data_IF_004640170517
#
_entry.id   IF_004640170517
#
_cell.length_a   1.000
_cell.length_b   1.000
_cell.length_c   1.000
_cell.angle_alpha   90.00
_cell.angle_beta   90.00
_cell.angle_gamma   90.00
#
_symmetry.space_group_name_H-M   'P 1'
#
loop_
_entity.id
_entity.type
_entity.pdbx_description
1 polymer ?
#
# COMPACT_ATOMS: atom_id res chain seq x y z
N UNK A 1 16.32 31.68 33.30
CA UNK A 1 16.90 30.35 32.40
C UNK A 1 16.40 29.18 33.13
N UNK A 2 15.06 28.60 32.51
CA UNK A 2 15.25 27.06 33.14
C UNK A 2 16.33 26.20 32.16
N UNK A 3 17.26 25.55 33.09
CA UNK A 3 18.39 24.59 32.22
C UNK A 3 17.55 23.20 32.41
N UNK A 4 17.47 22.49 31.05
CA UNK A 4 17.15 21.31 30.63
C UNK A 4 17.91 20.41 31.08
N UNK A 5 17.96 19.51 31.51
CA UNK A 5 18.39 18.05 32.08
C UNK A 5 18.21 17.72 30.69
N UNK A 6 19.09 18.52 29.38
CA UNK A 6 19.00 17.35 28.23
C UNK A 6 19.47 15.62 27.93
N UNK A 7 20.05 15.05 29.17
CA UNK A 7 20.35 13.51 29.50
C UNK A 7 19.18 12.90 29.52
N UNK A 8 17.90 13.29 30.50
CA UNK A 8 16.95 12.86 31.00
C UNK A 8 15.94 12.42 29.52
N UNK A 9 15.91 13.67 28.93
CA UNK A 9 14.92 13.74 26.99
C UNK A 9 15.90 12.59 26.12
N UNK A 10 17.27 12.41 26.52
CA UNK A 10 18.22 11.78 25.60
C UNK A 10 17.91 10.08 26.07
N UNK A 11 18.02 9.94 27.36
CA UNK A 11 17.50 8.68 27.66
C UNK A 11 16.26 8.21 27.48
N UNK A 12 14.93 8.98 27.10
CA UNK A 12 13.66 8.60 27.10
C UNK A 12 13.43 8.19 25.35
N UNK A 13 13.99 9.13 24.48
CA UNK A 13 14.05 9.24 23.28
C UNK A 13 14.86 7.66 22.97
N UNK A 14 15.92 7.53 23.12
CA UNK A 14 16.69 6.09 23.26
C UNK A 14 15.58 5.06 23.48
N UNK A 15 14.56 5.05 24.55
CA UNK A 15 13.81 3.57 25.14
C UNK A 15 12.64 3.76 24.40
N UNK A 16 12.09 4.74 23.97
CA UNK A 16 11.03 5.15 22.97
C UNK A 16 11.15 4.33 21.36
N UNK A 17 12.66 4.86 20.65
CA UNK A 17 12.98 4.05 19.38
C UNK A 17 13.49 2.72 19.64
N UNK A 18 13.73 2.39 20.28
CA UNK A 18 13.84 1.00 20.31
C UNK A 18 12.80 -0.04 20.84
N UNK A 19 11.41 0.88 21.95
CA UNK A 19 10.50 0.07 21.85
C UNK A 19 9.83 -0.20 20.23
N UNK A 20 10.40 0.91 19.11
CA UNK A 20 9.57 0.54 18.24
C UNK A 20 10.12 -0.43 17.01
N UNK A 21 11.49 -0.83 17.18
CA UNK A 21 12.26 -1.95 16.62
C UNK A 21 11.81 -3.31 16.92
N UNK A 22 10.98 -4.06 16.34
CA UNK A 22 10.43 -5.25 16.69
C UNK A 22 11.39 -6.35 15.77
N UNK A 23 12.43 -6.18 15.74
CA UNK A 23 13.38 -7.18 14.81
C UNK A 23 15.19 -7.01 15.20
N UNK A 24 14.96 -7.64 16.65
CA UNK A 24 16.33 -8.26 16.04
C UNK A 24 17.32 -7.49 17.05
N UNK A 25 18.39 -7.81 17.48
CA UNK A 25 19.41 -7.69 18.55
C UNK A 25 19.52 -6.53 19.19
N UNK A 26 19.28 -6.68 20.52
CA UNK A 26 19.54 -5.56 21.59
C UNK A 26 20.64 -5.72 21.86
N UNK A 27 21.56 -4.82 20.84
CA UNK A 27 22.94 -4.47 21.23
C UNK A 27 22.41 -2.91 22.07
N UNK A 28 21.93 -2.86 23.25
CA UNK A 28 21.61 -1.53 24.02
C UNK A 28 23.33 -0.86 24.43
N UNK A 29 23.26 -0.11 23.17
CA UNK A 29 24.51 0.94 22.84
C UNK A 29 23.58 2.21 23.83
N UNK A 30 24.14 2.12 25.25
CA UNK A 30 24.13 3.85 26.07
C UNK A 30 24.03 4.86 25.68
N UNK A 31 24.66 4.66 24.53
CA UNK A 31 25.18 5.93 23.77
C UNK A 31 23.70 6.92 23.95
N UNK A 32 23.80 8.35 24.33
CA UNK A 32 23.47 9.50 24.89
C UNK A 32 23.49 9.55 23.15
N UNK A 33 21.78 10.18 22.29
CA UNK A 33 21.83 10.33 21.09
C UNK A 33 21.69 11.74 21.12
N UNK A 34 23.09 12.31 20.32
CA UNK A 34 23.10 13.77 20.22
C UNK A 34 21.63 14.53 19.84
N UNK A 35 21.25 15.55 20.53
CA UNK A 35 20.35 16.99 19.51
C UNK A 35 20.94 18.21 19.14
N UNK A 36 21.10 18.23 18.20
CA UNK A 36 22.51 18.53 16.97
C UNK A 36 21.66 20.17 16.45
N UNK A 37 20.48 19.80 16.28
CA UNK A 37 19.82 21.40 16.00
C UNK A 37 18.33 21.59 16.40
N UNK A 38 18.25 22.90 16.48
CA UNK A 38 16.84 22.95 17.09
C UNK A 38 15.77 23.98 16.13
N UNK A 39 14.46 23.90 15.67
CA UNK A 39 13.80 24.37 14.72
C UNK A 39 12.22 25.26 15.44
N UNK A 40 12.23 25.64 15.30
CA UNK A 40 10.78 26.91 15.83
C UNK A 40 9.65 26.37 14.69
N UNK A 41 8.99 25.82 15.14
CA UNK A 41 7.65 25.25 14.23
C UNK A 41 6.18 26.43 14.36
N UNK A 42 5.73 26.20 13.54
CA UNK A 42 4.23 27.51 13.42
C UNK A 42 3.29 26.72 14.59
N UNK A 43 3.27 27.58 14.96
CA UNK A 43 1.57 27.35 16.32
C UNK A 43 0.73 26.61 15.61
N UNK A 44 -0.01 25.59 15.89
CA UNK A 44 -1.27 24.98 15.60
C UNK A 44 -2.36 26.48 15.93
N UNK A 45 -2.07 27.19 16.85
CA UNK A 45 -3.31 28.54 16.77
C UNK A 45 -2.22 29.95 17.01
N UNK A 46 -3.18 30.67 17.04
CA UNK A 46 -2.39 31.48 17.46
C UNK A 46 -2.58 32.26 18.44
N UNK A 47 -1.20 33.20 19.25
CA UNK A 47 -1.39 33.15 20.43
C UNK A 47 -1.12 31.96 21.90
N UNK A 48 -0.99 30.66 21.55
CA UNK A 48 -0.68 29.75 22.08
C UNK A 48 1.02 29.38 22.90
N UNK A 49 1.73 30.62 22.38
CA UNK A 49 2.77 30.05 23.00
C UNK A 49 4.02 30.02 21.55
N UNK A 50 5.34 29.34 21.93
CA UNK A 50 5.88 29.09 20.96
C UNK A 50 6.63 27.45 20.83
N UNK A 51 6.33 26.91 20.03
CA UNK A 51 6.52 25.51 19.42
C UNK A 51 8.12 25.43 19.07
N UNK A 52 8.96 24.76 19.46
CA UNK A 52 10.36 24.13 18.91
C UNK A 52 10.22 22.86 18.94
N UNK A 53 10.98 21.94 17.67
CA UNK A 53 11.84 21.14 17.87
C UNK A 53 13.43 20.64 18.33
N UNK A 54 13.56 19.97 18.72
CA UNK A 54 15.08 19.38 19.15
C UNK A 54 15.29 18.71 18.35
N UNK A 55 16.50 18.46 17.50
CA UNK A 55 16.07 17.37 16.61
C UNK A 55 17.85 16.44 16.22
N UNK A 56 18.09 15.21 16.03
CA UNK A 56 18.86 15.15 16.34
C UNK A 56 19.53 13.97 14.88
N UNK A 57 20.39 13.33 14.31
CA UNK A 57 20.24 12.31 13.37
C UNK A 57 20.76 10.89 13.66
N UNK A 58 20.60 9.80 13.22
CA UNK A 58 21.54 8.57 13.85
C UNK A 58 21.61 7.73 12.44
N UNK A 59 22.43 6.86 12.14
CA UNK A 59 22.89 5.90 10.79
C UNK A 59 21.70 4.47 11.09
N UNK A 60 20.93 3.76 10.87
CA UNK A 60 20.57 2.81 11.02
C UNK A 60 20.34 1.88 9.65
N UNK A 61 21.53 1.25 9.92
CA UNK A 61 21.10 0.53 8.55
C UNK A 61 21.77 1.27 7.55
N UNK A 62 20.86 0.62 6.28
CA UNK A 62 21.23 1.95 5.42
C UNK A 62 20.18 3.11 5.04
N UNK A 63 19.46 3.39 6.56
CA UNK A 63 18.22 4.22 6.66
C UNK A 63 19.35 5.66 7.58
N UNK A 64 19.11 6.41 7.16
CA UNK A 64 19.00 7.80 8.21
C UNK A 64 17.83 8.04 8.81
N UNK A 65 17.80 7.94 10.09
CA UNK A 65 16.64 8.25 11.26
C UNK A 65 16.44 9.75 11.97
N UNK A 66 15.71 10.32 11.67
CA UNK A 66 15.81 11.64 12.20
C UNK A 66 14.34 11.43 13.69
N UNK A 67 15.25 11.88 14.35
CA UNK A 67 14.54 11.70 16.12
C UNK A 67 14.54 13.09 16.78
N UNK A 68 13.46 13.51 17.25
CA UNK A 68 13.63 14.46 18.18
C UNK A 68 12.80 14.84 19.32
N UNK A 69 12.65 16.00 20.07
CA UNK A 69 11.24 15.82 21.36
C UNK A 69 11.13 17.56 20.73
N UNK A 70 9.58 17.39 21.19
CA UNK A 70 9.07 18.33 20.52
C UNK A 70 8.46 18.98 22.63
N UNK A 71 8.67 20.90 22.13
CA UNK A 71 8.42 21.58 23.36
C UNK A 71 7.21 22.67 23.20
N UNK A 72 6.85 22.91 23.94
CA UNK A 72 5.96 24.30 24.04
C UNK A 72 6.36 25.23 25.21
N UNK A 73 7.08 26.32 24.92
CA UNK A 73 7.27 27.43 26.09
C UNK A 73 5.99 28.60 25.63
N UNK A 74 5.56 28.63 27.11
CA UNK A 74 4.15 29.48 26.98
C UNK A 74 4.59 30.34 27.77
N UNK A 75 4.66 31.85 27.06
CA UNK A 75 5.62 33.30 27.40
C UNK A 75 4.98 34.01 28.27
N UNK A 76 3.59 33.63 29.11
CA UNK A 76 2.57 34.43 30.03
C UNK A 76 2.92 33.85 31.45
N UNK A 77 3.28 32.61 31.12
CA UNK A 77 4.03 31.72 32.21
C UNK A 77 5.48 31.74 32.74
N UNK A 78 5.66 31.84 31.34
CA UNK A 78 7.42 31.62 31.12
C UNK A 78 7.83 30.07 31.19
N UNK A 79 6.72 29.16 30.88
CA UNK A 79 6.91 27.54 31.45
C UNK A 79 7.26 27.26 30.30
N UNK A 80 8.38 25.84 30.14
CA UNK A 80 9.00 25.02 29.30
C UNK A 80 8.36 23.68 29.61
N UNK A 81 7.21 23.22 28.62
CA UNK A 81 6.85 21.44 28.44
C UNK A 81 7.55 20.98 27.37
N UNK A 82 7.85 19.78 27.75
CA UNK A 82 8.26 18.82 26.79
C UNK A 82 7.07 18.07 26.51
N UNK A 83 6.77 17.73 25.33
CA UNK A 83 5.27 17.32 25.07
C UNK A 83 5.45 16.22 24.69
N UNK A 84 6.32 15.92 23.63
CA UNK A 84 6.44 14.30 23.03
C UNK A 84 8.05 14.24 21.74
N UNK A 85 8.24 12.68 22.78
CA UNK A 85 9.42 12.71 21.80
C UNK A 85 9.16 11.75 20.35
N UNK A 86 9.91 12.05 19.47
CA UNK A 86 9.37 11.09 18.47
C UNK A 86 11.08 10.65 17.05
N UNK A 87 10.23 9.70 16.01
CA UNK A 87 11.71 9.56 15.72
C UNK A 87 11.09 9.47 13.77
N UNK A 88 12.03 9.34 12.50
CA UNK A 88 11.03 9.33 11.43
C UNK A 88 12.21 8.66 10.85
N UNK A 89 11.89 7.96 9.76
CA UNK A 89 12.66 7.11 8.90
C UNK A 89 12.80 8.56 7.61
N UNK A 90 11.95 9.02 7.56
CA UNK A 90 11.85 10.25 6.32
C UNK A 90 12.14 11.79 6.91
N UNK A 91 13.54 12.21 6.23
CA UNK A 91 14.53 12.89 6.95
C UNK A 91 13.76 14.68 5.89
N UNK A 92 12.69 14.59 5.22
CA UNK A 92 12.50 15.35 4.64
C UNK A 92 11.53 15.75 5.20
N UNK A 93 10.74 15.40 5.82
CA UNK A 93 9.49 15.93 6.49
C UNK A 93 8.80 15.05 7.96
N UNK A 94 9.73 14.68 8.68
CA UNK A 94 9.72 13.93 9.79
C UNK A 94 8.42 14.73 10.47
N UNK A 95 8.43 15.68 11.14
CA UNK A 95 6.95 16.24 11.79
C UNK A 95 6.47 17.53 11.08
N UNK A 96 5.02 17.53 11.12
CA UNK A 96 4.22 18.70 10.51
C UNK A 96 3.09 18.45 11.03
N UNK A 97 2.22 19.69 11.04
CA UNK A 97 1.27 20.29 11.07
C UNK A 97 -0.14 20.22 9.99
N UNK A 98 -1.01 18.96 10.11
CA UNK A 98 -1.78 18.70 8.86
C UNK A 98 -3.24 18.51 9.68
N UNK A 99 -4.15 19.34 8.43
CA UNK A 99 -5.12 18.97 9.00
C UNK A 99 -5.83 17.59 8.47
N UNK A 100 -6.29 16.65 9.35
CA UNK A 100 -6.93 15.72 8.64
C UNK A 100 -8.39 14.91 9.31
N UNK A 101 -8.36 15.60 10.50
CA UNK A 101 -9.73 15.02 11.39
C UNK A 101 -10.87 16.10 11.11
N UNK A 102 -12.00 16.52 11.43
CA UNK A 102 -12.70 17.44 11.38
C UNK A 102 -12.81 18.56 12.37
N UNK A 103 -11.77 18.23 13.27
CA UNK A 103 -11.26 19.38 14.63
C UNK A 103 -11.39 20.96 14.15
N UNK A 104 -11.16 21.67 14.91
CA UNK A 104 -10.52 22.80 14.19
C UNK A 104 -8.96 23.46 14.39
N UNK A 105 -8.53 22.63 15.35
CA UNK A 105 -6.82 22.69 15.34
C UNK A 105 -6.29 21.53 14.34
N UNK A 106 -5.43 21.76 13.37
CA UNK A 106 -4.88 20.58 12.92
C UNK A 106 -3.91 19.76 13.76
N UNK A 107 -3.81 18.50 13.53
CA UNK A 107 -2.93 17.46 14.06
C UNK A 107 -1.66 17.20 13.77
N UNK A 108 -1.20 17.25 14.89
CA UNK A 108 0.43 16.79 14.88
C UNK A 108 1.10 15.41 14.46
N UNK A 109 1.37 15.59 12.75
CA UNK A 109 1.65 14.49 12.38
C UNK A 109 3.06 13.74 12.06
N UNK A 110 3.72 12.90 12.77
CA UNK A 110 4.59 12.09 12.87
C UNK A 110 4.70 11.33 11.35
N UNK A 111 6.13 11.09 10.76
CA UNK A 111 5.88 10.23 9.43
C UNK A 111 6.93 9.40 9.63
N UNK A 112 6.46 7.86 9.52
CA UNK A 112 6.99 6.58 9.56
C UNK A 112 7.28 5.80 8.28
N UNK A 113 6.35 6.60 7.57
CA UNK A 113 6.39 6.01 6.11
C UNK A 113 7.61 5.05 5.35
N UNK A 114 8.08 4.26 4.58
CA UNK A 114 9.12 3.65 4.27
C UNK A 114 8.86 3.28 2.95
N UNK A 115 9.31 3.56 2.07
CA UNK A 115 8.66 3.86 0.27
C UNK A 115 7.43 3.88 0.15
N UNK A 116 6.90 2.80 -0.49
CA UNK A 116 5.42 2.97 -0.92
C UNK A 116 4.15 2.73 0.68
N UNK A 117 4.87 2.10 1.57
CA UNK A 117 4.06 2.04 2.60
C UNK A 117 3.82 3.43 2.98
N UNK A 118 2.66 3.91 3.19
CA UNK A 118 2.47 4.96 4.28
C UNK A 118 1.92 4.47 5.49
N UNK A 119 2.82 5.64 6.53
CA UNK A 119 2.63 5.51 8.41
C UNK A 119 2.49 6.42 9.08
N UNK A 120 1.39 7.29 9.38
CA UNK A 120 1.63 7.81 9.96
C UNK A 120 0.72 8.01 11.34
N UNK A 121 1.72 8.55 12.24
CA UNK A 121 1.60 8.68 13.49
C UNK A 121 0.72 9.92 14.13
N UNK A 122 -0.28 10.27 14.63
CA UNK A 122 -1.16 11.30 14.20
C UNK A 122 -1.64 11.77 16.01
N UNK A 123 -1.35 12.99 16.05
CA UNK A 123 -1.77 13.47 17.51
C UNK A 123 -2.18 14.78 17.57
N UNK A 124 -4.12 14.35 18.44
CA UNK A 124 -4.87 15.54 18.23
C UNK A 124 -4.11 16.41 19.31
N UNK A 125 -4.09 17.89 19.08
CA UNK A 125 -3.85 18.84 20.28
C UNK A 125 -5.09 19.33 20.71
N UNK A 126 -4.67 19.46 22.58
CA UNK A 126 -5.54 20.41 23.19
C UNK A 126 -4.79 21.65 24.09
N UNK A 127 -5.93 23.02 23.74
CA UNK A 127 -4.82 24.17 23.68
C UNK A 127 -5.33 24.89 24.84
N UNK A 128 -6.25 23.96 25.81
CA UNK A 128 -6.42 24.33 26.85
C UNK A 128 -5.85 24.30 28.32
N UNK A 129 -5.24 25.26 28.34
CA UNK A 129 -4.13 25.50 29.72
C UNK A 129 -2.96 25.16 28.45
N UNK A 130 -1.79 24.20 29.20
CA UNK A 130 -0.69 23.67 29.19
C UNK A 130 -1.07 22.92 27.98
N UNK A 131 -0.22 22.66 26.70
CA UNK A 131 -0.95 21.97 25.45
C UNK A 131 -0.43 20.42 25.74
N UNK A 132 -1.64 19.35 25.35
CA UNK A 132 -1.00 18.33 25.65
C UNK A 132 -1.64 17.66 24.38
N UNK A 133 -1.26 16.62 24.19
CA UNK A 133 -0.71 15.76 22.66
C UNK A 133 -1.81 14.46 22.86
N UNK A 134 -2.45 14.00 22.37
CA UNK A 134 -3.73 12.83 22.65
C UNK A 134 -3.55 12.39 21.77
N UNK A 135 -2.87 10.96 21.49
CA UNK A 135 -2.86 9.72 20.60
C UNK A 135 -3.76 9.39 19.94
N UNK A 136 -3.69 9.73 18.08
CA UNK A 136 -4.91 8.82 17.89
C UNK A 136 -4.74 7.21 17.40
N UNK A 137 -5.52 6.52 18.13
CA UNK A 137 -4.56 5.24 18.39
C UNK A 137 -5.40 4.41 16.75
N UNK A 138 -3.97 3.51 16.45
CA UNK A 138 -4.56 2.88 15.36
C UNK A 138 -4.72 1.33 15.79
N UNK A 139 -4.39 0.97 16.91
CA UNK A 139 -3.92 -0.31 18.00
C UNK A 139 -5.13 -1.14 18.44
N UNK A 140 -6.14 -0.05 19.44
CA UNK A 140 -7.42 -0.19 19.81
C UNK A 140 -8.17 0.62 19.19
N UNK A 141 -9.19 -0.57 19.09
CA UNK A 141 -10.59 0.26 18.53
C UNK A 141 -11.01 1.20 19.62
N UNK A 142 -11.80 2.21 18.73
CA UNK A 142 -12.43 3.22 19.85
C UNK A 142 -13.94 3.20 19.61
N UNK A 143 -14.52 2.37 18.94
CA UNK A 143 -15.86 1.91 18.66
C UNK A 143 -16.14 0.73 19.15
N UNK A 144 -17.28 0.79 19.86
CA UNK A 144 -17.61 -0.38 20.91
C UNK A 144 -18.33 -1.27 19.37
N UNK A 145 -18.04 -1.50 18.46
CA UNK A 145 -18.95 -2.29 17.60
C UNK A 145 -16.97 -3.31 17.72
N UNK A 146 -17.85 -4.50 17.80
CA UNK A 146 -16.96 -5.62 17.73
C UNK A 146 -15.87 -5.78 16.23
N UNK A 147 -17.18 -5.61 14.87
CA UNK A 147 -16.02 -4.98 14.08
C UNK A 147 -14.90 -4.08 13.59
N UNK A 148 -14.95 -2.75 14.44
CA UNK A 148 -14.07 -1.85 14.40
C UNK A 148 -13.04 -2.47 14.82
N UNK A 149 -12.18 -3.57 15.74
CA UNK A 149 -11.34 -4.44 15.57
C UNK A 149 -10.70 -4.80 14.88
N UNK A 150 -11.80 -5.88 13.54
CA UNK A 150 -11.49 -6.21 12.12
C UNK A 150 -10.98 -5.13 11.86
N UNK A 151 -11.45 -4.33 11.35
CA UNK A 151 -10.87 -3.26 10.32
C UNK A 151 -9.85 -2.21 10.97
N UNK A 152 -9.25 -2.15 12.23
CA UNK A 152 -7.97 -2.25 12.46
C UNK A 152 -7.09 -3.08 12.30
N UNK A 153 -7.49 -4.56 12.44
CA UNK A 153 -6.14 -5.40 11.92
C UNK A 153 -5.76 -4.45 10.34
N UNK A 154 -6.74 -4.76 9.67
CA UNK A 154 -6.68 -4.50 7.96
C UNK A 154 -5.63 -3.21 8.16
N UNK A 155 -6.34 -2.39 8.78
CA UNK A 155 -5.07 -0.90 9.01
C UNK A 155 -3.60 -1.16 9.27
N UNK A 156 -3.53 -2.20 10.53
CA UNK A 156 -2.23 -2.30 11.05
C UNK A 156 -1.50 -3.50 10.04
N UNK A 157 -1.67 -3.86 8.98
CA UNK A 157 -1.27 -4.87 7.82
C UNK A 157 -0.95 -3.98 6.50
N UNK A 158 -1.16 -2.35 6.68
CA UNK A 158 -1.34 -1.38 5.41
C UNK A 158 -2.27 -1.36 4.59
N UNK A 159 -3.61 -2.30 5.02
CA UNK A 159 -4.95 -2.17 4.09
C UNK A 159 -5.51 -1.28 4.50
N UNK A 160 -4.99 -0.41 3.86
CA UNK A 160 -5.67 1.34 4.57
C UNK A 160 -6.98 0.92 3.62
N UNK A 161 -7.44 1.11 2.63
CA UNK A 161 -8.95 1.51 1.84
C UNK A 161 -9.76 0.46 2.32
N UNK A 162 -9.70 -0.83 2.65
CA UNK A 162 -10.91 -1.82 3.34
C UNK A 162 -11.08 -1.15 4.71
N UNK A 163 -10.06 -1.38 5.57
CA UNK A 163 -10.06 -0.79 6.93
C UNK A 163 -11.41 0.35 6.91
N UNK A 164 -10.52 1.36 5.87
CA UNK A 164 -11.23 2.69 5.91
C UNK A 164 -13.02 2.45 5.92
N UNK A 165 -13.49 1.61 4.25
CA UNK A 165 -14.60 1.50 4.13
C UNK A 165 -15.51 0.89 5.00
N UNK A 166 -14.76 -0.47 5.68
CA UNK A 166 -15.29 -1.00 6.89
C UNK A 166 -15.55 0.02 8.35
N UNK A 167 -15.13 0.84 8.81
CA UNK A 167 -15.60 1.60 9.35
C UNK A 167 -16.39 2.82 8.81
N UNK A 168 -16.34 3.23 7.65
CA UNK A 168 -17.67 3.45 7.10
C UNK A 168 -18.53 2.90 7.23
N UNK A 169 -18.48 1.81 6.83
CA UNK A 169 -20.14 0.95 6.95
C UNK A 169 -20.65 0.78 8.30
N UNK A 170 -19.44 0.35 9.60
CA UNK A 170 -20.20 0.42 10.60
C UNK A 170 -20.40 2.02 11.42
N UNK A 171 -19.52 2.72 10.86
CA UNK A 171 -20.60 4.20 11.01
C UNK A 171 -21.70 4.22 11.05
N UNK A 172 -22.19 4.03 9.55
CA UNK A 172 -23.74 4.44 8.59
C UNK A 172 -24.51 3.53 9.62
N UNK A 173 -24.14 2.58 10.15
CA UNK A 173 -24.78 1.53 11.17
C UNK A 173 -24.88 1.85 12.17
N UNK A 174 -24.52 2.88 12.86
CA UNK A 174 -23.81 2.93 14.49
C UNK A 174 -24.79 4.32 14.84
N UNK A 175 -25.85 4.34 15.57
CA UNK A 175 -26.45 5.63 16.44
C UNK A 175 -25.84 6.09 17.35
N UNK A 176 -24.68 5.56 17.62
CA UNK A 176 -23.51 6.72 18.89
C UNK A 176 -21.84 6.47 18.25
N UNK A 177 -21.88 7.10 16.70
CA UNK A 177 -20.48 7.06 16.70
C UNK A 177 -19.91 8.52 17.37
N UNK A 178 -18.63 8.59 18.25
CA UNK A 178 -18.12 9.17 18.84
C UNK A 178 -17.19 10.15 17.71
N UNK A 179 -16.86 11.15 18.36
CA UNK A 179 -15.43 11.91 17.82
C UNK A 179 -14.10 11.50 17.78
N UNK A 180 -13.65 10.52 18.70
CA UNK A 180 -12.98 10.00 18.74
C UNK A 180 -12.79 8.71 17.98
N UNK A 181 -13.75 8.12 17.55
CA UNK A 181 -13.96 6.91 16.45
C UNK A 181 -13.42 7.92 15.28
N UNK A 182 -14.12 9.14 15.10
CA UNK A 182 -14.83 9.41 13.88
C UNK A 182 -13.38 10.23 13.80
N UNK A 183 -12.52 10.26 14.39
CA UNK A 183 -10.89 10.62 13.95
C UNK A 183 -9.99 9.41 14.04
N UNK A 184 -10.30 8.14 14.43
CA UNK A 184 -9.48 7.26 13.80
C UNK A 184 -9.69 6.87 12.45
N UNK A 185 -11.41 6.84 12.26
CA UNK A 185 -11.59 7.02 10.31
C UNK A 185 -11.22 7.86 9.85
N UNK A 186 -10.65 9.06 10.24
CA UNK A 186 -10.48 10.09 9.35
C UNK A 186 -8.57 10.04 9.21
N UNK A 187 -8.18 9.65 10.24
CA UNK A 187 -6.63 9.00 9.95
C UNK A 187 -6.60 7.90 9.32
N UNK A 188 -6.98 6.66 9.41
CA UNK A 188 -7.05 5.51 8.31
C UNK A 188 -7.79 5.98 6.99
N UNK A 189 -9.14 7.12 6.86
CA UNK A 189 -9.02 7.18 5.31
C UNK A 189 -8.27 8.22 5.16
N UNK A 190 -6.71 9.19 5.65
CA UNK A 190 -5.90 9.62 5.15
C UNK A 190 -5.46 8.59 4.14
N UNK A 191 -5.01 7.84 5.51
CA UNK A 191 -3.81 6.98 4.76
C UNK A 191 -3.98 5.89 3.36
N UNK A 192 -5.25 5.96 3.57
CA UNK A 192 -5.98 5.25 2.11
C UNK A 192 -6.19 5.89 1.13
N UNK A 193 -6.44 7.54 1.29
CA UNK A 193 -6.59 8.09 -0.33
C UNK A 193 -4.70 8.38 -0.66
N UNK A 194 -3.83 7.99 0.43
CA UNK A 194 -2.35 8.30 -0.29
C UNK A 194 -1.73 6.68 -1.11
N UNK A 195 -2.27 5.38 -0.57
CA UNK A 195 -2.59 4.37 -1.21
C UNK A 195 -2.99 4.77 -2.25
N UNK A 196 -4.19 4.88 -2.21
CA UNK A 196 -5.23 5.19 -3.72
C UNK A 196 -4.51 5.85 -4.52
N UNK A 197 -4.12 7.16 -4.09
CA UNK A 197 -3.14 8.00 -5.39
C UNK A 197 -1.95 7.48 -5.93
N UNK A 198 -1.36 6.48 -5.15
CA UNK A 198 -0.20 5.72 -5.74
C UNK A 198 -0.96 4.81 -6.56
N UNK A 199 -1.73 4.35 -5.96
CA UNK A 199 -2.61 3.50 -6.87
C UNK A 199 -2.92 3.39 -8.07
N UNK A 200 -3.22 4.77 -8.57
CA UNK A 200 -3.46 5.39 -9.58
C UNK A 200 -2.36 5.96 -10.34
N UNK A 201 -1.40 5.73 -9.98
CA UNK A 201 -0.06 6.54 -10.60
C UNK A 201 0.29 5.50 -11.89
N UNK A 202 1.24 5.35 -12.80
CA UNK A 202 2.11 4.04 -13.40
C UNK A 202 2.99 4.40 -13.21
N UNK A 203 3.66 3.43 -12.82
CA UNK A 203 4.94 3.22 -12.64
C UNK A 203 6.03 2.42 -13.96
N UNK A 204 6.90 2.64 -13.79
CA UNK A 204 7.92 2.28 -14.70
C UNK A 204 8.44 0.61 -14.26
N UNK A 205 8.31 0.27 -12.97
CA UNK A 205 8.56 -1.31 -13.08
C UNK A 205 7.06 -1.67 -12.31
N UNK A 206 6.75 -2.72 -13.32
CA UNK A 206 5.53 -3.58 -13.29
C UNK A 206 5.31 -4.03 -11.64
N UNK A 207 6.53 -4.67 -10.93
CA UNK A 207 6.51 -5.07 -9.75
C UNK A 207 5.78 -3.84 -8.62
N UNK A 208 6.40 -2.65 -8.57
CA UNK A 208 5.70 -1.81 -8.17
C UNK A 208 4.11 -1.48 -8.49
N UNK A 209 4.05 -1.52 -9.61
CA UNK A 209 2.75 -1.10 -9.71
C UNK A 209 1.91 -2.83 -9.12
N UNK A 210 1.90 -3.38 -9.28
CA UNK A 210 1.18 -4.59 -8.41
C UNK A 210 1.19 -4.37 -7.13
N UNK A 211 2.18 -4.14 -6.76
CA UNK A 211 2.53 -4.08 -5.26
C UNK A 211 1.29 -3.24 -4.52
N UNK A 212 1.72 -2.09 -5.64
CA UNK A 212 0.60 -0.59 -4.59
C UNK A 212 -0.92 -1.12 -4.75
N UNK A 213 -1.44 -1.62 -5.72
CA UNK A 213 -2.60 -2.30 -6.12
C UNK A 213 -3.15 -3.20 -5.18
N UNK A 214 -2.36 -4.78 -4.92
CA UNK A 214 -2.11 -5.41 -3.41
C UNK A 214 -2.75 -4.37 -2.36
N UNK A 215 -1.67 -3.57 -1.99
CA UNK A 215 -1.77 -2.76 -0.67
C UNK A 215 -2.95 -1.70 -0.89
N UNK A 216 -3.50 -1.45 -1.92
CA UNK A 216 -5.21 -0.86 -1.86
C UNK A 216 -6.16 -2.01 -1.67
N UNK A 217 -5.67 -3.43 -1.95
CA UNK A 217 -6.85 -4.27 -1.74
C UNK A 217 -7.72 -4.08 -3.19
N UNK A 218 -6.47 -3.93 -4.45
CA UNK A 218 -7.15 -3.21 -5.61
C UNK A 218 -6.60 -5.31 -6.29
N UNK A 219 -7.13 -6.44 -6.13
CA UNK A 219 -6.68 -8.00 -5.69
C UNK A 219 -6.59 -8.27 -7.52
N UNK A 220 -7.98 -7.44 -8.36
CA UNK A 220 -8.00 -8.16 -9.56
C UNK A 220 -7.81 -6.77 -10.45
N UNK A 221 -7.44 -5.83 -10.35
CA UNK A 221 -6.57 -4.90 -10.84
C UNK A 221 -5.08 -5.09 -10.83
N UNK A 222 -4.69 -5.51 -9.85
CA UNK A 222 -3.02 -6.15 -9.70
C UNK A 222 -3.22 -7.56 -10.90
N UNK A 223 -4.10 -8.16 -11.10
CA UNK A 223 -4.03 -9.15 -12.17
C UNK A 223 -3.53 -8.75 -13.54
N UNK A 224 -4.07 -7.72 -13.87
CA UNK A 224 -4.74 -7.15 -14.94
C UNK A 224 -3.68 -6.84 -15.41
N UNK A 225 -2.70 -5.91 -14.46
CA UNK A 225 -1.32 -6.06 -14.79
C UNK A 225 -0.09 -6.80 -15.66
N UNK A 226 -0.70 -8.23 -14.85
CA UNK A 226 0.03 -9.23 -15.42
C UNK A 226 -0.69 -10.04 -16.49
N UNK A 227 -1.53 -9.50 -17.37
CA UNK A 227 -2.58 -10.04 -17.85
C UNK A 227 -2.11 -9.81 -19.53
N UNK A 228 -1.48 -10.98 -20.30
CA UNK A 228 -0.81 -10.89 -21.90
C UNK A 228 0.58 -10.97 -21.50
N UNK A 229 1.29 -10.43 -20.53
CA UNK A 229 2.90 -10.45 -20.24
C UNK A 229 3.02 -11.91 -19.73
N UNK A 230 3.69 -13.01 -20.08
CA UNK A 230 4.00 -14.09 -19.73
C UNK A 230 5.57 -14.06 -18.95
N UNK A 231 6.08 -12.76 -19.53
CA UNK A 231 7.68 -12.44 -18.67
C UNK A 231 7.79 -11.39 -17.69
N UNK A 232 6.51 -10.31 -17.74
CA UNK A 232 5.91 -9.82 -16.45
C UNK A 232 5.16 -10.55 -15.33
N UNK A 233 4.87 -11.43 -15.79
CA UNK A 233 3.93 -12.68 -14.46
C UNK A 233 5.34 -13.05 -13.56
N UNK A 234 6.59 -13.72 -14.80
CA UNK A 234 7.77 -14.14 -14.12
C UNK A 234 8.54 -13.14 -13.44
N UNK A 235 8.51 -12.57 -13.85
CA UNK A 235 9.42 -11.07 -13.12
C UNK A 235 8.90 -10.64 -11.54
N UNK A 236 7.85 -10.25 -11.75
CA UNK A 236 6.80 -9.91 -10.54
C UNK A 236 6.75 -11.33 -9.77
N UNK A 237 6.45 -12.49 -10.27
CA UNK A 237 6.43 -13.76 -9.17
C UNK A 237 8.18 -13.72 -8.51
N UNK A 238 9.33 -13.43 -9.18
CA UNK A 238 10.98 -13.41 -8.36
C UNK A 238 10.74 -12.64 -7.49
N UNK A 239 10.59 -11.07 -8.00
CA UNK A 239 10.35 -10.26 -7.38
C UNK A 239 10.09 -10.11 -5.81
N UNK A 240 8.87 -11.27 -5.66
CA UNK A 240 7.92 -11.25 -4.43
C UNK A 240 8.54 -11.98 -3.86
N UNK A 241 9.05 -13.36 -4.01
CA UNK A 241 9.97 -13.75 -3.25
C UNK A 241 11.28 -12.80 -1.73
N UNK A 242 11.02 -11.99 -2.34
CA UNK A 242 12.11 -10.98 -1.04
C UNK A 242 10.99 -10.31 -0.70
N UNK A 243 9.56 -10.55 -0.74
CA UNK A 243 8.29 -9.97 0.12
C UNK A 243 7.78 -10.92 0.40
N UNK A 244 8.51 -11.73 0.62
CA UNK A 244 7.22 -13.22 0.75
C UNK A 244 6.43 -13.05 2.09
N UNK A 245 7.47 -12.32 3.04
CA UNK A 245 6.89 -12.09 4.55
C UNK A 245 5.70 -11.01 4.64
N UNK A 246 5.92 -9.45 4.53
CA UNK A 246 5.31 -8.62 4.40
C UNK A 246 3.70 -8.80 3.52
N UNK A 247 3.82 -9.45 2.04
CA UNK A 247 2.79 -10.36 1.59
C UNK A 247 2.11 -11.46 2.45
N UNK A 248 2.98 -12.19 2.75
CA UNK A 248 1.80 -12.94 3.85
C UNK A 248 0.98 -12.46 4.84
N UNK A 249 1.79 -11.28 5.50
CA UNK A 249 0.93 -10.32 6.54
C UNK A 249 -0.22 -9.82 6.32
N UNK A 250 0.04 -9.21 5.15
CA UNK A 250 -1.39 -8.48 4.35
C UNK A 250 -2.26 -9.58 3.84
N UNK A 251 -2.24 -10.79 3.29
CA UNK A 251 -3.01 -11.34 2.74
C UNK A 251 -3.43 -12.42 3.69
N UNK A 252 -2.78 -12.47 4.80
CA UNK A 252 -3.28 -13.69 5.73
C UNK A 252 -4.77 -13.08 6.65
N UNK A 253 -4.36 -11.61 6.78
CA UNK A 253 -5.50 -10.79 7.20
C UNK A 253 -6.77 -10.28 6.28
N UNK A 254 -6.27 -10.13 5.17
CA UNK A 254 -7.50 -9.79 3.93
C UNK A 254 -8.12 -11.43 4.04
N UNK A 255 -7.42 -12.20 3.52
CA UNK A 255 -8.35 -13.87 3.52
C UNK A 255 -9.00 -14.26 4.51
N UNK A 256 -8.91 -13.63 5.89
CA UNK A 256 -9.80 -14.18 7.05
C UNK A 256 -11.35 -12.96 7.11
N UNK A 257 -10.76 -11.81 6.89
CA UNK A 257 -11.93 -11.13 6.50
C UNK A 257 -12.96 -11.22 5.71
N UNK A 258 -12.22 -11.43 3.99
CA UNK A 258 -13.21 -12.34 3.04
C UNK A 258 -12.35 -13.39 2.47
N UNK A 259 -12.65 -15.01 2.81
CA UNK A 259 -12.35 -16.15 2.41
C UNK A 259 -12.96 -16.31 1.09
N UNK A 260 -14.10 -15.45 0.67
CA UNK A 260 -14.18 -16.01 -0.24
C UNK A 260 -14.24 -15.46 -1.54
N UNK A 261 -12.87 -14.06 -1.41
CA UNK A 261 -12.87 -13.84 -2.79
C UNK A 261 -11.45 -14.51 -3.71
N UNK A 262 -12.07 -14.95 -5.44
CA UNK A 262 -11.75 -15.68 -5.28
C UNK A 262 -10.02 -15.29 -5.97
N UNK A 263 -10.06 -13.97 -6.50
CA UNK A 263 -8.91 -13.39 -6.72
C UNK A 263 -7.50 -13.44 -5.87
N UNK A 264 -8.42 -13.19 -4.69
CA UNK A 264 -7.50 -12.86 -3.29
C UNK A 264 -6.69 -14.21 -2.59
N UNK A 265 -7.90 -14.95 -3.37
CA UNK A 265 -6.97 -16.67 -3.10
C UNK A 265 -6.11 -16.93 -3.31
N UNK A 266 -5.60 -16.99 -5.09
CA UNK A 266 -5.10 -17.15 -6.00
C UNK A 266 -3.93 -16.21 -5.61
N UNK A 267 -3.90 -14.85 -4.89
CA UNK A 267 -2.79 -14.32 -4.61
C UNK A 267 -1.90 -14.77 -3.35
N UNK A 268 -2.84 -15.12 -2.53
CA UNK A 268 -2.38 -16.00 -1.07
C UNK A 268 -1.95 -17.12 -1.50
N UNK A 269 -2.40 -18.50 -2.21
CA UNK A 269 -2.03 -19.53 -2.87
C UNK A 269 -0.57 -19.28 -3.27
N UNK A 270 -0.08 -17.67 -4.25
CA UNK A 270 1.02 -17.81 -4.86
C UNK A 270 2.22 -17.08 -3.59
N UNK A 271 1.77 -16.62 -2.91
CA UNK A 271 2.73 -16.22 -1.68
C UNK A 271 2.78 -17.54 -0.71
N UNK A 272 1.72 -18.42 -0.21
CA UNK A 272 1.70 -19.83 0.43
C UNK A 272 2.33 -20.44 -0.56
N UNK A 273 2.69 -20.52 -1.43
CA UNK A 273 3.43 -21.40 -2.43
C UNK A 273 4.88 -21.80 -1.82
N UNK A 274 5.22 -20.31 -2.54
CA UNK A 274 6.97 -19.89 -1.74
C UNK A 274 7.53 -20.00 -0.05
N UNK A 275 6.48 -19.69 0.95
CA UNK A 275 6.39 -19.83 2.05
C UNK A 275 6.28 -21.31 2.47
N UNK A 276 5.51 -22.17 2.32
CA UNK A 276 4.51 -23.33 2.75
C UNK A 276 4.95 -24.64 1.67
N UNK A 277 5.53 -24.07 0.87
CA UNK A 277 5.46 -25.50 -0.69
C UNK A 277 4.05 -25.76 -1.09
N UNK A 278 4.09 -26.79 -2.03
CA UNK A 278 3.09 -27.19 -2.65
C UNK A 278 2.21 -27.80 -1.75
N UNK A 279 2.44 -28.75 -1.05
CA UNK A 279 1.72 -29.22 -0.86
C UNK A 279 0.45 -28.78 0.53
N UNK A 280 1.34 -27.91 0.89
CA UNK A 280 0.53 -27.26 2.01
C UNK A 280 -0.47 -26.33 1.58
N UNK A 281 0.26 -25.85 0.29
CA UNK A 281 -0.99 -24.82 -0.80
C UNK A 281 -1.97 -25.55 -1.07
N UNK A 282 -1.46 -26.77 -1.86
CA UNK A 282 -3.10 -27.29 -2.64
C UNK A 282 -3.81 -28.16 -1.33
N UNK A 283 -3.72 -28.63 -0.28
CA UNK A 283 -4.23 -28.56 0.64
C UNK A 283 -5.40 -27.44 1.48
N UNK A 284 -4.58 -26.13 0.99
CA UNK A 284 -5.56 -24.94 2.00
C UNK A 284 -6.48 -24.79 0.12
N UNK A 285 -5.89 -24.76 -1.14
CA UNK A 285 -6.78 -24.74 -1.93
C UNK A 285 -7.75 -25.44 -1.80
N UNK A 286 -7.69 -26.68 -1.63
CA UNK A 286 -8.77 -28.04 -1.77
C UNK A 286 -10.15 -27.69 -0.83
N UNK A 287 -9.55 -26.38 0.50
CA UNK A 287 -10.91 -26.21 1.47
C UNK A 287 -11.32 -24.59 1.13
N UNK A 288 -11.03 -24.13 -0.10
CA UNK A 288 -11.79 -22.63 -0.55
C UNK A 288 -12.80 -23.40 -1.94
N UNK A 289 -12.95 -24.01 -2.06
CA UNK A 289 -14.17 -24.36 -2.89
C UNK A 289 -14.20 -24.37 -4.37
N UNK A 290 -14.36 -24.42 -5.23
CA UNK A 290 -14.29 -24.32 -6.92
C UNK A 290 -14.17 -22.80 -7.32
N UNK A 291 -13.91 -21.84 -7.79
CA UNK A 291 -14.20 -20.97 -8.72
C UNK A 291 -13.24 -20.96 -10.05
N UNK A 292 -13.93 -20.54 -11.14
CA UNK A 292 -13.07 -20.51 -12.04
C UNK A 292 -12.13 -18.85 -12.56
N UNK A 293 -12.64 -17.67 -11.96
CA UNK A 293 -12.11 -16.91 -11.23
C UNK A 293 -10.70 -17.34 -10.91
N UNK A 294 -10.78 -17.70 -9.78
CA UNK A 294 -9.38 -18.45 -8.99
C UNK A 294 -8.71 -18.80 -9.97
N UNK A 295 -9.41 -20.16 -10.73
CA UNK A 295 -8.08 -21.16 -11.73
C UNK A 295 -7.43 -20.50 -12.55
N UNK A 296 -8.12 -19.02 -13.06
CA UNK A 296 -7.79 -18.35 -14.15
C UNK A 296 -6.39 -17.63 -13.74
N UNK A 297 -6.86 -17.07 -12.19
CA UNK A 297 -5.88 -16.47 -11.39
C UNK A 297 -4.42 -17.16 -11.55
N UNK A 298 -4.71 -18.26 -10.69
CA UNK A 298 -3.59 -19.00 -10.40
C UNK A 298 -3.20 -19.48 -12.11
N UNK A 299 -3.77 -19.78 -13.22
CA UNK A 299 -2.91 -19.82 -14.13
C UNK A 299 -1.72 -19.09 -14.23
N UNK A 300 -2.01 -17.62 -14.07
CA UNK A 300 -1.10 -16.44 -14.48
C UNK A 300 0.35 -16.37 -12.67
N UNK A 301 -0.63 -16.76 -11.60
CA UNK A 301 0.28 -16.72 -10.57
C UNK A 301 1.07 -17.72 -10.19
N UNK A 302 0.18 -18.84 -9.84
CA UNK A 302 1.05 -20.30 -10.32
C UNK A 302 0.41 -21.91 -10.11
N UNK A 303 1.06 -21.33 -11.67
CA UNK A 303 0.34 -22.89 -12.39
C UNK A 303 0.65 -24.21 -12.00
N UNK A 304 1.52 -23.88 -11.52
CA UNK A 304 1.87 -25.38 -10.89
C UNK A 304 1.20 -25.91 -9.57
N UNK A 305 0.37 -25.31 -8.84
CA UNK A 305 -0.87 -25.21 -8.19
C UNK A 305 -1.90 -26.13 -8.84
N UNK A 306 -1.74 -25.66 -10.14
CA UNK A 306 -3.39 -26.73 -11.08
C UNK A 306 -3.11 -28.04 -11.28
N UNK A 307 -3.76 -29.00 -11.71
CA UNK A 307 -3.71 -30.16 -12.19
C UNK A 307 -2.86 -30.01 -14.22
N UNK A 308 -2.04 -30.93 -14.38
CA UNK A 308 -1.61 -30.43 -15.66
C UNK A 308 -2.73 -31.20 -16.51
N UNK A 309 -2.39 -29.49 -17.53
CA UNK A 309 -3.48 -30.38 -18.80
C UNK A 309 -3.52 -31.08 -19.45
N UNK A 310 -4.60 -31.58 -19.98
CA UNK A 310 -4.85 -32.39 -20.90
C UNK A 310 -3.74 -32.95 -21.47
N UNK A 311 -2.91 -33.53 -22.39
CA UNK A 311 -2.19 -33.58 -23.32
C UNK A 311 -3.39 -33.94 -24.59
N UNK A 312 -3.04 -33.02 -25.76
CA UNK A 312 -4.09 -32.43 -26.93
C UNK A 312 -3.92 -33.83 -27.50
N UNK A 313 -5.28 -34.67 -27.36
CA UNK A 313 -5.20 -36.08 -28.14
C UNK A 313 -4.87 -36.03 -29.34
N UNK A 314 -3.89 -36.97 -30.13
CA UNK A 314 -3.17 -36.74 -31.10
C UNK A 314 -4.61 -36.38 -32.02
N UNK A 315 -4.44 -35.32 -32.86
CA UNK A 315 -5.17 -35.43 -34.08
C UNK A 315 -5.45 -36.46 -34.73
N UNK A 316 -7.12 -37.38 -34.90
CA UNK A 316 -6.83 -38.25 -35.54
C UNK A 316 -6.25 -37.70 -37.36
N UNK A 317 -5.05 -38.94 -37.70
CA UNK A 317 -4.61 -39.21 -39.16
C UNK A 317 -5.58 -38.99 -39.97
N UNK A 318 -6.40 -38.15 -40.45
CA UNK A 318 -6.70 -37.78 -41.63
C UNK A 318 -5.77 -38.79 -42.71
N UNK A 319 -6.73 -39.64 -43.10
CA UNK A 319 -6.02 -40.18 -44.26
C UNK A 319 -6.26 -39.82 -45.49
N UNK A 320 -4.80 -39.55 -46.04
CA UNK A 320 -4.79 -38.88 -47.14
C UNK A 320 -5.51 -39.47 -48.16
N UNK A 321 -6.72 -38.65 -48.81
CA UNK A 321 -7.29 -39.32 -49.92
C UNK A 321 -6.19 -39.18 -51.38
N UNK A 322 -6.15 -40.41 -51.85
CA UNK A 322 -5.26 -40.46 -52.87
C UNK A 322 -5.73 -39.49 -53.99
N UNK A 323 -4.55 -38.80 -54.42
CA UNK A 323 -4.32 -37.96 -55.56
C UNK A 323 -4.64 -38.36 -56.28
N UNK A 324 -5.65 -37.38 -56.56
CA UNK A 324 -6.90 -37.04 -58.11
C UNK A 324 -5.71 -36.81 -59.23
N UNK A 325 -5.30 -37.94 -60.47
CA UNK A 325 -4.97 -37.78 -62.04
C UNK A 325 -4.82 -36.79 -62.07
N UNK A 326 -3.77 -35.70 -62.56
CA UNK A 326 -4.25 -34.46 -63.12
C UNK A 326 -4.49 -35.00 -64.87
N UNK A 327 -5.53 -34.42 -65.17
CA UNK A 327 -6.10 -34.45 -66.88
C UNK A 327 -5.15 -33.20 -67.13
N UNK A 328 -4.28 -33.45 -68.35
CA UNK A 328 -3.71 -32.47 -69.25
C UNK A 328 -4.44 -31.47 -69.60
N UNK A 329 -4.19 -30.12 -68.94
CA UNK A 329 -4.59 -28.70 -69.41
C UNK A 329 -4.75 -28.52 -71.10
N UNK A 330 -6.00 -28.56 -71.66
CA UNK A 330 -5.83 -27.30 -73.44
C UNK A 330 -5.06 -26.07 -72.94
N UNK A 331 -4.56 -25.60 -74.29
CA UNK A 331 -4.28 -23.82 -73.88
C UNK A 331 -5.28 -23.30 -74.66
N UNK A 332 -5.38 -22.65 -73.66
CA UNK A 332 -6.34 -21.45 -73.55
C UNK A 332 -5.96 -20.31 -74.88
N UNK A 333 -7.00 -19.84 -75.73
CA UNK A 333 -6.62 -19.05 -77.28
C UNK A 333 -6.51 -17.73 -76.25
N UNK A 334 -5.32 -16.92 -76.75
CA UNK A 334 -5.50 -15.47 -76.74
C UNK A 334 -5.75 -14.55 -76.94
N UNK A 335 -7.01 -14.50 -76.87
CA UNK A 335 -7.59 -13.33 -77.49
C UNK A 335 -9.17 -12.77 -76.86
N UNK A 336 -8.49 -12.08 -75.98
CA UNK A 336 -9.91 -10.82 -75.49
C UNK A 336 -9.38 -9.79 -74.30
N UNK A 337 -9.95 -8.60 -74.29
CA UNK A 337 -9.01 -7.16 -74.42
C UNK A 337 -9.09 -6.48 -72.63
N UNK A 338 -7.88 -6.04 -72.83
CA UNK A 338 -7.67 -4.75 -71.73
C UNK A 338 -9.02 -4.32 -71.12
N UNK A 339 -9.37 -4.37 -69.50
CA UNK A 339 -9.96 -3.38 -69.37
C UNK A 339 -9.07 -2.21 -68.10
N UNK A 340 -9.79 -0.84 -68.89
CA UNK A 340 -9.06 0.28 -68.14
C UNK A 340 -9.23 0.46 -66.84
N UNK A 341 -8.12 1.42 -65.68
CA UNK A 341 -8.08 1.46 -64.30
C UNK A 341 -9.00 2.89 -64.28
N UNK A 342 -9.33 2.76 -63.44
CA UNK A 342 -10.39 3.74 -63.01
C UNK A 342 -10.02 3.68 -61.34
N UNK A 343 -9.77 5.02 -60.56
CA UNK A 343 -9.81 6.74 -60.61
C UNK A 343 -9.02 6.66 -59.23
N UNK A 344 -8.42 7.95 -58.93
CA UNK A 344 -8.49 8.67 -57.93
C UNK A 344 -9.62 8.93 -56.96
N UNK A 345 -9.14 8.51 -55.75
CA UNK A 345 -9.62 9.81 -54.66
C UNK A 345 -8.84 10.18 -53.89
N UNK A 346 -8.55 11.50 -54.18
CA UNK A 346 -8.02 12.54 -52.93
C UNK A 346 -8.44 11.94 -51.05
N UNK A 347 -7.71 12.81 -50.29
CA UNK A 347 -7.26 12.33 -49.03
C UNK A 347 -8.40 13.65 -48.31
N UNK A 348 -8.88 13.23 -46.67
CA UNK A 348 -10.01 14.06 -46.41
C UNK A 348 -9.19 14.81 -45.00
N UNK A 349 -9.13 15.70 -44.81
CA UNK A 349 -8.76 16.60 -44.30
C UNK A 349 -8.47 16.18 -42.73
N UNK A 350 -7.52 16.75 -41.52
CA UNK A 350 -7.95 16.74 -40.32
C UNK A 350 -8.12 18.15 -39.95
N UNK A 351 -9.40 18.11 -38.67
CA UNK A 351 -9.29 19.62 -37.96
C UNK A 351 -8.42 19.58 -36.92
N UNK A 352 -7.96 20.70 -36.78
CA UNK A 352 -7.14 20.94 -35.93
C UNK A 352 -8.24 21.29 -35.07
N UNK A 353 -8.74 21.59 -33.19
CA UNK A 353 -8.96 22.41 -32.51
C UNK A 353 -8.32 22.56 -31.63
N UNK A 354 -8.11 24.01 -31.12
CA UNK A 354 -7.20 25.05 -30.42
C UNK A 354 -8.10 24.75 -29.03
N UNK A 355 -7.13 25.06 -27.71
CA UNK A 355 -7.85 25.11 -26.10
C UNK A 355 -8.53 26.46 -26.40
N UNK A 356 -9.18 26.07 -24.83
CA UNK A 356 -9.14 27.38 -24.06
C UNK A 356 -9.24 26.59 -22.47
#
# INVERSE_FOLDING_TARGET
MAQLEVGAVQDWIISTSLAQSENGSSETSNEALPLETYETMDSPETNTGTWFNLTGKRQQGEYTVTYGQLFHYDIRTAQLTALTSWSSPNPDRPLMWQQITGSLTPELLIDHSIGLEPHLQAYQVALRGTPDLSLISLTKAVSRDPEASNALKLANVGLWSLAADRLKFIKTNSENWSNSAQAQLDLIAYHAKSIQNQARQSFANAHQQVLVKLMDGQWREALKVLENDPVMQADVRESFKTETSRLWKRLSVAIEDDPSHSTLQAWTAMVMLDRDGPARTKTWLAKQGNSGDRTRALEMLAPELLPPKPKPEPKPNLKLEPKVEDKPIEPLDPTSPKAKPNGEKSPLAIPTSRPY
#
